data_IF_006911883047
#
_entry.id   IF_006911883047
#
_cell.length_a   1.000
_cell.length_b   1.000
_cell.length_c   1.000
_cell.angle_alpha   90.00
_cell.angle_beta   90.00
_cell.angle_gamma   90.00
#
_symmetry.space_group_name_H-M   'P 1'
#
loop_
_entity.id
_entity.type
_entity.pdbx_description
1 polymer ?
#
# COMPACT_ATOMS: atom_id res chain seq x y z
N UNK A 1 -6.45 -4.48 27.59
CA UNK A 1 -5.02 -4.45 26.72
C UNK A 1 -5.48 -5.71 25.80
N UNK A 2 -4.99 -6.72 25.73
CA UNK A 2 -4.59 -7.85 24.66
C UNK A 2 -6.72 -7.53 23.79
N UNK A 3 -7.31 -7.61 24.68
CA UNK A 3 -8.50 -7.66 23.91
C UNK A 3 -9.14 -6.56 22.73
N UNK A 4 -8.30 -5.03 22.63
CA UNK A 4 -8.32 -4.60 21.95
C UNK A 4 -7.57 -4.90 20.95
N UNK A 5 -6.41 -4.78 21.17
CA UNK A 5 -5.41 -5.04 19.48
C UNK A 5 -6.27 -6.44 19.36
N UNK A 6 -6.66 -7.49 19.59
CA UNK A 6 -7.41 -8.77 18.69
C UNK A 6 -8.69 -7.97 18.15
N UNK A 7 -9.65 -7.08 18.90
CA UNK A 7 -10.61 -6.03 18.39
C UNK A 7 -9.71 -5.91 16.80
N UNK A 8 -8.60 -4.87 17.17
CA UNK A 8 -8.24 -4.15 15.91
C UNK A 8 -7.80 -4.54 14.94
N UNK A 9 -6.96 -5.90 15.34
CA UNK A 9 -6.33 -6.87 14.35
C UNK A 9 -7.03 -7.18 13.25
N UNK A 10 -8.69 -7.74 14.00
CA UNK A 10 -9.70 -8.39 12.98
C UNK A 10 -10.30 -7.23 12.26
N UNK A 11 -10.66 -5.99 12.98
CA UNK A 11 -11.50 -5.18 12.06
C UNK A 11 -10.15 -4.36 11.05
N UNK A 12 -9.16 -4.25 11.20
CA UNK A 12 -8.28 -3.82 9.77
C UNK A 12 -7.55 -5.22 9.34
N UNK A 13 -7.93 -6.41 9.20
CA UNK A 13 -7.01 -7.54 8.69
C UNK A 13 -6.62 -7.37 7.55
N UNK A 14 -8.05 -7.56 6.43
CA UNK A 14 -7.86 -6.58 5.14
C UNK A 14 -6.88 -5.95 4.75
N UNK A 15 -6.98 -4.66 5.27
CA UNK A 15 -6.38 -3.67 5.36
C UNK A 15 -5.13 -3.78 5.29
N UNK A 16 -4.70 -4.41 6.55
CA UNK A 16 -3.56 -4.24 6.70
C UNK A 16 -3.23 -5.53 5.60
N UNK A 17 -3.46 -6.56 5.42
CA UNK A 17 -2.80 -7.52 4.34
C UNK A 17 -2.82 -6.89 2.89
N UNK A 18 -3.75 -5.89 2.63
CA UNK A 18 -3.66 -5.72 1.57
C UNK A 18 -2.33 -4.27 1.15
N UNK A 19 -2.33 -3.77 2.58
CA UNK A 19 -0.67 -2.87 2.63
C UNK A 19 0.23 -3.86 2.59
N UNK A 20 0.37 -4.90 3.32
CA UNK A 20 1.44 -5.74 3.68
C UNK A 20 2.13 -6.07 1.80
N UNK A 21 0.72 -6.21 1.05
CA UNK A 21 1.16 -6.47 -0.34
C UNK A 21 2.04 -5.77 -1.06
N UNK A 22 1.12 -4.50 -0.91
CA UNK A 22 1.77 -3.06 -1.45
C UNK A 22 3.06 -2.88 -1.43
N UNK A 23 3.81 -3.23 -0.02
CA UNK A 23 5.13 -3.04 0.45
C UNK A 23 5.80 -4.19 0.04
N UNK A 24 5.11 -5.56 -0.16
CA UNK A 24 6.35 -6.74 -0.50
C UNK A 24 6.34 -7.43 -1.59
N UNK A 25 5.16 -7.23 -2.61
CA UNK A 25 4.68 -7.33 -3.44
C UNK A 25 4.30 -9.07 -4.24
N UNK A 26 4.38 -9.36 -3.17
CA UNK A 26 4.29 -11.18 -2.68
C UNK A 26 3.27 -11.35 -1.46
N UNK A 27 2.60 -12.16 -2.52
CA UNK A 27 0.90 -12.55 -1.15
C UNK A 27 1.84 -13.26 -0.28
N UNK A 28 2.73 -14.42 -0.37
CA UNK A 28 3.31 -15.27 0.64
C UNK A 28 3.77 -14.27 2.06
N UNK A 29 4.83 -13.44 1.32
CA UNK A 29 5.66 -12.29 2.06
C UNK A 29 4.74 -11.28 3.04
N UNK A 30 3.64 -10.92 1.94
CA UNK A 30 2.41 -10.31 2.69
C UNK A 30 1.74 -11.06 3.73
N UNK A 31 1.78 -12.66 3.44
CA UNK A 31 0.98 -13.20 4.84
C UNK A 31 1.64 -13.18 6.24
N UNK A 32 3.35 -13.37 5.92
CA UNK A 32 4.25 -13.12 6.80
C UNK A 32 4.65 -12.16 7.62
N UNK A 33 4.68 -11.04 7.13
CA UNK A 33 4.31 -9.93 7.58
C UNK A 33 3.34 -9.90 8.43
N UNK A 34 2.41 -9.94 7.83
CA UNK A 34 1.08 -9.78 8.63
C UNK A 34 1.27 -10.66 9.93
N UNK A 35 2.02 -12.01 10.39
CA UNK A 35 1.72 -12.74 10.60
C UNK A 35 2.74 -12.32 12.29
N UNK A 36 3.83 -11.85 11.25
CA UNK A 36 4.94 -11.17 12.42
C UNK A 36 4.57 -9.71 13.05
N UNK A 37 3.50 -9.05 12.66
CA UNK A 37 2.67 -8.12 13.05
C UNK A 37 1.79 -8.22 13.97
N UNK A 38 1.17 -9.19 13.81
CA UNK A 38 -0.07 -9.61 14.95
C UNK A 38 0.67 -9.86 16.36
N UNK A 39 1.58 -10.95 15.98
CA UNK A 39 2.47 -11.39 17.20
C UNK A 39 3.15 -10.70 17.81
N UNK A 40 3.78 -9.39 17.00
CA UNK A 40 4.52 -8.11 17.80
C UNK A 40 3.22 -7.49 18.35
N UNK A 41 2.59 -6.97 17.89
CA UNK A 41 1.20 -6.23 18.78
C UNK A 41 0.48 -6.84 19.78
N UNK A 42 0.56 -8.29 20.05
CA UNK A 42 0.06 -9.04 20.70
C UNK A 42 1.32 -9.08 21.57
N UNK A 43 2.41 -8.55 21.76
CA UNK A 43 3.23 -8.91 22.50
C UNK A 43 3.50 -7.74 23.43
N UNK A 44 3.19 -6.61 22.53
CA UNK A 44 3.49 -5.22 23.08
C UNK A 44 2.33 -4.53 23.95
N UNK A 45 2.28 -3.39 24.53
CA UNK A 45 1.94 -2.61 24.94
C UNK A 45 0.96 -1.46 23.98
N UNK A 46 -0.66 -1.70 23.52
CA UNK A 46 -0.64 -0.85 22.65
C UNK A 46 -0.90 0.91 23.07
N UNK A 47 -1.49 1.80 22.10
CA UNK A 47 -1.37 2.89 22.79
C UNK A 47 -2.88 2.84 23.79
N UNK A 48 -2.92 3.83 24.57
CA UNK A 48 -3.77 4.48 25.59
C UNK A 48 -5.38 4.66 24.89
N UNK A 49 -4.98 5.17 23.65
CA UNK A 49 -6.32 6.11 22.86
C UNK A 49 -6.51 4.77 21.72
N UNK A 50 -7.59 4.19 21.58
CA UNK A 50 -7.92 3.26 21.09
C UNK A 50 -8.37 3.35 19.16
N UNK A 51 -8.37 4.73 18.95
CA UNK A 51 -8.60 5.50 17.76
C UNK A 51 -6.78 5.21 17.44
N UNK A 52 -6.04 5.54 18.26
CA UNK A 52 -4.78 5.27 17.47
C UNK A 52 -3.85 3.86 17.49
N UNK A 53 -4.59 2.88 17.99
CA UNK A 53 -4.16 1.39 17.24
C UNK A 53 -4.73 0.90 16.16
N UNK A 54 -5.04 1.45 15.47
CA UNK A 54 -5.20 1.19 13.86
C UNK A 54 -3.84 1.65 13.17
N UNK A 55 -3.28 2.93 13.46
CA UNK A 55 -2.33 3.44 12.88
C UNK A 55 -1.02 2.87 13.52
N UNK A 56 -0.91 2.54 15.37
CA UNK A 56 0.23 1.65 15.35
C UNK A 56 0.21 0.68 14.69
N UNK A 57 -0.64 -0.37 14.54
CA UNK A 57 -0.33 -1.46 13.56
C UNK A 57 0.26 -1.41 12.43
N UNK A 58 -0.43 -0.54 11.41
CA UNK A 58 0.32 -0.13 9.97
C UNK A 58 1.87 0.34 10.50
N UNK A 59 2.31 1.15 11.75
CA UNK A 59 3.48 1.44 11.74
C UNK A 59 4.60 0.40 12.48
N UNK A 60 3.78 -0.52 13.37
CA UNK A 60 4.39 -2.28 12.99
C UNK A 60 4.84 -2.89 11.95
N UNK A 61 4.14 -2.98 11.39
CA UNK A 61 3.71 -3.58 10.10
C UNK A 61 4.93 -3.00 9.40
N UNK A 62 4.95 -1.88 8.73
CA UNK A 62 5.91 -1.26 8.12
C UNK A 62 7.01 -1.42 8.75
N UNK A 63 7.59 -1.43 10.16
CA UNK A 63 8.59 -1.01 10.49
C UNK A 63 9.19 -2.93 10.23
N UNK A 64 8.50 -3.53 10.51
CA UNK A 64 9.02 -5.13 10.11
C UNK A 64 9.73 -5.07 8.73
N UNK A 65 8.74 -4.43 7.60
CA UNK A 65 9.41 -4.78 6.50
C UNK A 65 10.53 -3.94 6.24
N UNK A 66 10.59 -2.98 6.77
CA UNK A 66 11.81 -1.70 6.74
C UNK A 66 12.96 -2.43 7.18
N UNK A 67 12.48 -3.23 8.32
CA UNK A 67 13.95 -4.22 9.27
C UNK A 67 14.26 -5.33 8.46
N UNK A 68 13.33 -5.62 7.30
CA UNK A 68 13.55 -6.47 6.46
C UNK A 68 14.10 -6.04 5.06
N UNK A 69 13.97 -5.43 4.84
CA UNK A 69 14.80 -5.00 3.60
C UNK A 69 16.00 -4.27 4.31
N UNK A 70 16.73 -3.97 4.82
CA UNK A 70 17.65 -2.85 5.71
C UNK A 70 18.59 -4.54 5.36
N UNK A 71 18.21 -5.37 6.34
CA UNK A 71 18.83 -6.81 6.37
C UNK A 71 19.45 -7.10 4.96
N UNK A 72 18.71 -6.74 3.92
CA UNK A 72 19.19 -7.96 2.43
C UNK A 72 18.59 -8.86 2.92
N UNK A 73 17.63 -9.43 3.72
CA UNK A 73 16.56 -10.54 3.04
C UNK A 73 15.70 -10.12 1.92
N UNK A 74 15.64 -9.25 2.02
CA UNK A 74 14.56 -9.29 0.50
C UNK A 74 15.44 -9.21 -0.66
N UNK A 75 16.17 -10.44 -0.97
CA UNK A 75 16.80 -10.16 -2.53
C UNK A 75 15.17 -9.71 -3.61
N UNK A 76 15.65 -9.26 -4.42
CA UNK A 76 15.19 -8.60 -5.39
C UNK A 76 13.95 -10.17 -6.36
N UNK A 77 13.10 -10.12 -5.56
CA UNK A 77 12.34 -11.03 -6.49
C UNK A 77 11.04 -10.33 -6.55
N UNK A 78 10.99 -9.00 -7.21
CA UNK A 78 9.89 -8.60 -7.58
C UNK A 78 9.26 -9.22 -8.89
N UNK A 79 8.88 -10.57 -8.96
CA UNK A 79 8.24 -11.29 -9.50
C UNK A 79 6.97 -10.71 -9.95
N UNK A 80 6.40 -10.28 -10.64
CA UNK A 80 5.26 -10.27 -11.59
C UNK A 80 4.09 -11.11 -11.40
N UNK A 81 4.22 -11.62 -9.41
CA UNK A 81 3.03 -11.80 -9.74
C UNK A 81 1.68 -11.00 -9.72
N UNK A 82 1.79 -10.96 -10.79
CA UNK A 82 0.24 -10.61 -11.35
C UNK A 82 -1.03 -11.03 -10.75
N UNK A 83 -1.81 -10.44 -10.23
CA UNK A 83 -2.88 -11.46 -9.40
C UNK A 83 -3.58 -11.52 -11.13
N UNK A 84 -3.38 -12.74 -10.90
CA UNK A 84 -4.53 -13.63 -12.26
C UNK A 84 -5.60 -13.46 -11.35
N UNK A 85 -6.78 -12.59 -11.04
CA UNK A 85 -7.76 -13.18 -10.14
C UNK A 85 -8.73 -12.93 -11.84
N UNK A 86 -9.33 -14.00 -11.86
CA UNK A 86 -10.53 -14.44 -12.64
C UNK A 86 -11.23 -13.15 -13.75
N UNK A 87 -11.21 -13.73 -14.72
CA UNK A 87 -12.25 -13.30 -15.73
C UNK A 87 -12.94 -12.15 -15.72
N UNK A 88 -12.63 -11.37 -16.12
CA UNK A 88 -12.81 -9.85 -16.25
C UNK A 88 -13.52 -9.27 -17.71
N UNK A 89 -14.91 -8.71 -17.24
CA UNK A 89 -15.65 -8.23 -18.32
C UNK A 89 -15.13 -6.90 -18.68
N UNK A 90 -14.84 -6.35 -19.97
CA UNK A 90 -14.79 -5.17 -19.74
C UNK A 90 -15.34 -3.93 -19.35
N UNK A 91 -15.08 -3.40 -18.08
CA UNK A 91 -15.55 -2.49 -17.28
C UNK A 91 -14.77 -1.34 -17.61
N UNK A 92 -14.98 0.23 -17.65
CA UNK A 92 -14.32 1.12 -18.13
C UNK A 92 -13.83 1.23 -16.40
N UNK A 93 -14.24 0.66 -15.48
CA UNK A 93 -13.82 1.02 -14.09
C UNK A 93 -12.51 0.14 -14.03
N UNK A 94 -12.66 -1.02 -14.58
CA UNK A 94 -11.21 -2.01 -14.27
C UNK A 94 -10.29 -1.57 -15.16
N UNK A 95 -10.21 -0.91 -15.83
CA UNK A 95 -9.36 0.20 -16.94
C UNK A 95 -8.80 1.03 -16.21
N UNK A 96 -9.93 1.90 -15.48
CA UNK A 96 -9.22 2.75 -14.88
C UNK A 96 -8.41 2.61 -13.41
N UNK A 97 -8.70 1.68 -12.60
CA UNK A 97 -8.34 0.53 -11.75
C UNK A 97 -6.70 0.22 -12.32
N UNK A 98 -7.08 -0.31 -13.34
CA UNK A 98 -5.47 -0.69 -13.70
C UNK A 98 -4.23 0.63 -14.24
N UNK A 99 -4.94 1.25 -14.48
CA UNK A 99 -4.49 2.52 -15.51
C UNK A 99 -3.66 3.05 -13.62
N UNK A 100 -4.59 3.55 -12.92
CA UNK A 100 -3.92 4.00 -11.45
C UNK A 100 -3.28 3.37 -11.01
N UNK A 101 -3.21 2.05 -10.96
CA UNK A 101 -2.43 0.83 -10.41
C UNK A 101 -1.14 1.34 -11.08
N UNK A 102 -1.12 0.80 -12.30
CA UNK A 102 0.45 1.07 -13.03
C UNK A 102 0.81 2.75 -13.09
N UNK A 103 0.61 3.71 -12.80
CA UNK A 103 1.19 4.93 -12.29
C UNK A 103 1.54 4.78 -10.70
N UNK A 104 0.90 4.08 -9.75
CA UNK A 104 1.12 4.01 -8.44
C UNK A 104 2.76 3.36 -8.50
N UNK A 105 2.85 2.28 -9.05
CA UNK A 105 4.31 1.63 -9.43
C UNK A 105 5.19 2.63 -10.23
N UNK A 106 5.12 3.24 -10.67
CA UNK A 106 6.11 4.20 -11.13
C UNK A 106 6.12 5.44 -9.99
N UNK A 107 5.72 5.58 -9.32
CA UNK A 107 6.05 6.87 -8.49
C UNK A 107 7.78 5.92 -7.55
N UNK A 108 8.22 6.97 -7.03
CA UNK A 108 9.43 7.14 -6.07
C UNK A 108 8.32 6.31 -4.32
N UNK A 109 9.47 5.45 -3.66
CA UNK A 109 8.78 4.67 -2.76
C UNK A 109 8.08 5.55 -1.68
N UNK A 110 8.63 6.99 -1.25
CA UNK A 110 8.21 7.85 -0.36
C UNK A 110 6.74 8.17 -0.53
N UNK A 111 6.63 8.67 -2.10
CA UNK A 111 5.34 9.28 -2.35
C UNK A 111 4.24 8.27 -2.80
N UNK A 112 4.62 6.63 -2.73
CA UNK A 112 3.55 5.68 -3.41
C UNK A 112 3.15 5.45 -1.86
N UNK A 113 4.15 5.45 -0.70
CA UNK A 113 3.53 5.17 0.63
C UNK A 113 2.97 6.25 0.97
N UNK A 114 2.67 7.43 1.06
CA UNK A 114 2.21 8.41 1.42
C UNK A 114 0.64 8.54 0.55
N UNK A 115 0.10 8.30 -0.49
CA UNK A 115 -0.79 7.77 -1.18
C UNK A 115 -1.58 7.18 -1.08
N UNK A 116 -0.68 5.33 -0.43
CA UNK A 116 -1.56 4.21 0.03
C UNK A 116 -1.90 4.75 1.43
N UNK A 117 -1.38 5.47 2.24
CA UNK A 117 -1.77 5.63 3.12
C UNK A 117 -3.17 6.51 3.60
N UNK A 118 -2.97 7.68 3.12
CA UNK A 118 -3.63 9.00 3.17
C UNK A 118 -5.18 8.09 1.83
N UNK A 119 -4.89 8.16 0.96
CA UNK A 119 -5.82 8.20 -0.43
C UNK A 119 -6.75 6.30 -0.21
N UNK A 120 -5.40 5.66 -0.22
CA UNK A 120 -6.20 4.27 -0.72
C UNK A 120 -6.28 3.60 0.78
N UNK A 121 -5.94 3.79 2.45
CA UNK A 121 -6.46 3.68 3.27
C UNK A 121 -7.14 4.41 4.32
N UNK A 122 -6.95 5.70 3.85
CA UNK A 122 -7.89 6.74 4.43
C UNK A 122 -7.46 6.88 5.77
N UNK A 123 -5.91 7.11 6.23
CA UNK A 123 -5.53 7.88 7.09
C UNK A 123 -5.56 9.15 7.38
N UNK A 124 -6.08 9.93 8.41
CA UNK A 124 -5.58 10.97 8.60
C UNK A 124 -4.02 11.78 8.57
N UNK A 125 -3.80 13.12 7.69
CA UNK A 125 -2.38 13.52 7.98
C UNK A 125 -1.42 12.99 8.93
N UNK A 126 -2.22 13.17 10.14
CA UNK A 126 -1.39 12.64 11.60
C UNK A 126 -0.81 11.75 11.75
N UNK A 127 -2.06 10.81 11.11
CA UNK A 127 -1.80 9.30 11.61
C UNK A 127 -0.90 8.83 10.42
N UNK A 128 -0.74 9.39 9.45
CA UNK A 128 0.43 8.51 8.19
C UNK A 128 1.41 9.30 8.71
N UNK A 129 1.45 10.63 9.14
CA UNK A 129 2.74 10.95 10.04
C UNK A 129 2.98 10.61 10.74
N UNK A 130 2.36 9.94 11.62
CA UNK A 130 3.30 8.85 12.94
C UNK A 130 3.61 7.53 12.49
N UNK A 131 2.60 6.70 11.35
CA UNK A 131 2.83 5.61 10.80
C UNK A 131 4.28 5.83 10.28
N UNK A 132 4.36 6.73 9.74
CA UNK A 132 5.90 6.87 8.67
C UNK A 132 6.83 7.64 9.22
N UNK A 133 6.99 8.43 10.41
CA UNK A 133 7.76 9.12 11.35
C UNK A 133 8.47 10.33 10.60
N UNK A 134 7.46 11.07 10.06
CA UNK A 134 7.94 12.22 9.27
C UNK A 134 7.18 13.42 10.13
N UNK A 135 7.32 14.60 9.62
CA UNK A 135 6.22 15.93 10.00
C UNK A 135 4.81 16.03 9.18
N UNK A 136 4.18 15.98 9.84
CA UNK A 136 2.82 16.36 9.02
C UNK A 136 3.01 17.48 7.90
N UNK A 137 3.61 18.28 7.84
CA UNK A 137 3.75 19.32 6.85
C UNK A 137 4.65 18.45 5.57
N UNK A 138 5.59 17.41 6.16
CA UNK A 138 6.24 16.75 4.92
C UNK A 138 5.01 15.23 4.04
N UNK A 139 4.17 15.10 5.09
CA UNK A 139 3.01 14.10 4.62
C UNK A 139 2.18 14.72 4.04
N UNK A 140 1.73 16.49 3.92
CA UNK A 140 1.05 17.25 3.35
C UNK A 140 1.94 17.84 1.74
N UNK A 141 3.56 17.85 1.72
CA UNK A 141 3.78 18.38 0.52
C UNK A 141 4.48 17.44 -0.63
N UNK A 142 4.11 15.69 0.33
CA UNK A 142 4.60 14.76 -0.50
C UNK A 142 3.51 13.97 -0.93
N UNK A 143 2.41 14.00 -0.36
CA UNK A 143 0.84 13.93 -0.75
C UNK A 143 0.57 14.91 -2.08
N UNK A 144 1.09 16.11 -1.98
CA UNK A 144 0.50 17.10 -3.21
C UNK A 144 0.91 16.38 -4.08
N UNK A 145 2.57 16.61 -4.30
CA UNK A 145 4.00 16.00 -5.23
C UNK A 145 3.25 14.66 -5.72
N UNK A 146 3.00 13.96 -5.15
CA UNK A 146 2.97 12.17 -5.09
C UNK A 146 1.31 12.47 -6.21
N UNK A 147 0.21 13.21 -6.09
CA UNK A 147 -1.40 13.21 -6.80
C UNK A 147 -0.55 14.16 -7.85
N UNK A 148 0.58 15.03 -8.03
CA UNK A 148 0.69 15.92 -9.81
C UNK A 148 1.34 14.91 -10.53
N UNK A 149 1.96 13.98 -9.61
CA UNK A 149 3.50 13.27 -10.63
C UNK A 149 2.51 11.80 -11.13
N UNK A 150 1.24 11.45 -10.45
CA UNK A 150 -0.14 10.22 -10.66
C UNK A 150 -0.77 11.09 -11.98
N UNK A 151 -1.37 12.27 -11.61
CA UNK A 151 -1.99 13.23 -12.64
C UNK A 151 -1.38 13.37 -14.15
N UNK A 152 0.20 13.77 -13.78
CA UNK A 152 0.64 13.81 -15.42
C UNK A 152 1.23 12.42 -15.90
N UNK A 153 1.22 11.45 -14.79
CA UNK A 153 1.89 9.61 -15.61
C UNK A 153 0.45 9.45 -16.40
N UNK A 154 -0.41 9.64 -15.56
CA UNK A 154 -1.84 9.49 -16.54
C UNK A 154 -2.43 9.85 -17.64
N UNK A 155 -1.88 11.42 -17.57
CA UNK A 155 -2.66 12.65 -18.71
C UNK A 155 -1.28 12.22 -19.64
N UNK A 156 -0.13 12.79 -19.31
CA UNK A 156 0.59 12.19 -20.21
C UNK A 156 1.08 11.10 -21.07
N UNK A 157 0.08 10.01 -21.07
CA UNK A 157 0.35 8.90 -22.02
C UNK A 157 1.40 7.96 -21.39
N UNK A 158 1.76 8.05 -20.22
CA UNK A 158 2.80 7.29 -19.63
C UNK A 158 2.86 6.02 -19.47
N UNK A 159 1.09 6.24 -18.50
CA UNK A 159 0.30 5.13 -18.71
C UNK A 159 -0.67 5.22 -19.71
N UNK A 160 -0.91 4.35 -20.36
CA UNK A 160 -1.59 3.83 -21.52
C UNK A 160 -3.11 2.68 -20.88
N UNK A 161 -4.17 3.30 -21.00
CA UNK A 161 -5.19 2.65 -20.61
C UNK A 161 -5.35 1.27 -21.74
N UNK A 162 -5.48 -0.09 -20.90
CA UNK A 162 -5.15 -1.47 -20.49
C UNK A 162 -6.31 -1.82 -22.54
N UNK A 163 -7.19 -0.96 -22.30
CA UNK A 163 -8.48 -0.70 -24.02
C UNK A 163 -7.40 -0.24 -25.09
N UNK A 164 -6.40 0.73 -25.07
CA UNK A 164 -5.86 1.42 -26.10
C UNK A 164 -4.55 0.11 -26.90
N UNK A 165 -3.85 -0.85 -25.81
CA UNK A 165 -3.13 -2.01 -26.06
C UNK A 165 -3.70 -3.17 -27.11
N UNK A 166 -4.77 -3.31 -26.75
CA UNK A 166 -5.63 -4.30 -27.81
C UNK A 166 -6.19 -4.05 -29.19
N UNK A 167 -6.42 -2.69 -29.11
CA UNK A 167 -6.90 -2.10 -30.67
C UNK A 167 -5.37 -2.54 -31.47
N UNK A 168 -4.65 -1.92 -30.93
CA UNK A 168 -3.13 -2.20 -31.80
C UNK A 168 -2.75 -3.90 -32.47
N UNK A 169 -3.35 -4.84 -31.52
CA UNK A 169 -3.01 -6.36 -31.99
C UNK A 169 -3.75 -6.36 -32.87
N UNK A 170 -5.42 -6.30 -32.87
CA UNK A 170 -5.67 -6.18 -33.98
C UNK A 170 -6.22 -5.76 -34.76
N UNK A 171 -5.24 -4.95 -35.92
CA UNK A 171 -4.83 -4.75 -37.06
C UNK A 171 -3.37 -4.86 -37.53
N UNK A 172 -3.09 -5.82 -37.01
CA UNK A 172 -1.95 -6.20 -37.62
C UNK A 172 -2.06 -7.92 -37.85
#
# INVERSE_FOLDING_TARGET
MRIIVERALRQNWERLFSYALRLSGSRDRAADLLQSCATKALAAAPPDEDERVRAWLFAILRNIWIDEHRRGEVSASAAEEALEDEQWRHDDRMIAVITVRQALERLEQPYREIVELVDLAGFRYGEAADILGVPVGTVMSRLSRARLLLLNAIEGGTVRPFAARQRKRASD
#
